data_IF_066897272882
#
_entry.id   IF_066897272882
#
_cell.length_a   1.000
_cell.length_b   1.000
_cell.length_c   1.000
_cell.angle_alpha   90.00
_cell.angle_beta   90.00
_cell.angle_gamma   90.00
#
_symmetry.space_group_name_H-M   'P 1'
#
loop_
_entity.id
_entity.type
_entity.pdbx_description
1 polymer ?
#
# COMPACT_ATOMS: atom_id res chain seq x y z
N UNK A 1 51.62 20.40 31.77
CA UNK A 1 50.61 20.78 31.38
C UNK A 1 50.27 20.73 30.02
N UNK A 2 49.11 20.26 29.40
CA UNK A 2 48.88 20.29 28.62
C UNK A 2 47.47 19.36 28.19
N UNK A 3 46.41 20.70 28.50
CA UNK A 3 45.36 20.02 28.96
C UNK A 3 44.31 18.55 27.86
N UNK A 4 43.65 17.41 28.65
CA UNK A 4 43.04 16.39 28.18
C UNK A 4 41.74 16.87 27.57
N UNK A 5 41.74 17.84 25.88
CA UNK A 5 40.65 17.92 24.94
C UNK A 5 39.66 16.98 25.69
N UNK A 6 38.26 17.75 26.63
CA UNK A 6 36.92 17.18 26.71
C UNK A 6 36.28 16.53 25.36
N UNK A 7 36.18 15.10 25.72
CA UNK A 7 35.50 14.66 24.51
C UNK A 7 33.87 15.39 24.36
N UNK A 8 33.88 15.84 23.54
CA UNK A 8 31.98 16.50 23.10
C UNK A 8 31.56 15.32 23.49
N UNK A 9 30.87 15.16 24.51
CA UNK A 9 29.66 13.74 25.04
C UNK A 9 29.12 14.19 23.46
N UNK A 10 28.50 13.29 22.57
CA UNK A 10 27.17 13.26 21.70
C UNK A 10 25.53 13.61 22.72
N UNK A 11 25.40 14.57 22.10
CA UNK A 11 24.31 15.54 22.96
C UNK A 11 23.11 13.88 23.08
N UNK A 12 23.24 13.13 24.69
CA UNK A 12 22.01 12.31 24.38
C UNK A 12 20.67 12.92 24.10
N UNK A 13 20.31 11.54 23.17
CA UNK A 13 18.52 11.87 22.89
C UNK A 13 18.17 12.39 23.69
N UNK A 14 17.65 13.49 23.81
CA UNK A 14 16.16 13.93 24.49
C UNK A 14 14.87 12.96 24.31
N UNK A 15 13.94 13.18 26.14
CA UNK A 15 13.01 12.56 25.60
C UNK A 15 12.14 13.15 24.71
N UNK A 16 12.58 14.55 24.40
CA UNK A 16 11.36 15.20 22.96
C UNK A 16 11.76 14.48 21.47
N UNK A 17 13.77 13.96 21.56
CA UNK A 17 13.93 13.88 20.42
C UNK A 17 12.70 12.14 19.79
N UNK A 18 12.83 11.67 20.86
CA UNK A 18 12.59 10.33 21.01
C UNK A 18 11.08 9.91 20.54
N UNK A 19 10.29 10.97 21.74
CA UNK A 19 9.04 11.35 21.30
C UNK A 19 8.39 11.68 19.71
N UNK A 20 9.72 12.17 19.62
CA UNK A 20 9.13 13.18 17.84
C UNK A 20 9.19 11.85 16.42
N UNK A 21 10.61 11.04 16.89
CA UNK A 21 11.16 9.48 16.46
C UNK A 21 9.86 8.55 16.39
N UNK A 22 9.44 8.26 17.65
CA UNK A 22 8.38 7.51 17.93
C UNK A 22 7.37 7.63 16.87
N UNK A 23 6.35 9.14 17.15
CA UNK A 23 5.89 9.43 15.62
C UNK A 23 5.78 9.27 14.35
N UNK A 24 6.86 9.77 14.05
CA UNK A 24 7.48 9.59 12.77
C UNK A 24 7.10 8.00 12.00
N UNK A 25 7.88 7.13 13.32
CA UNK A 25 7.80 5.81 12.99
C UNK A 25 6.20 5.25 12.83
N UNK A 26 5.59 5.63 13.87
CA UNK A 26 4.18 5.22 14.05
C UNK A 26 2.94 5.61 12.62
N UNK A 27 3.54 6.62 12.07
CA UNK A 27 3.26 7.41 10.67
C UNK A 27 3.46 6.45 9.76
N UNK A 28 5.04 6.34 9.68
CA UNK A 28 5.36 5.30 8.00
C UNK A 28 5.34 3.87 8.31
N UNK A 29 4.79 3.43 9.84
CA UNK A 29 4.34 1.99 9.80
C UNK A 29 2.66 2.13 9.45
N UNK A 30 2.12 2.96 9.78
CA UNK A 30 0.71 2.89 9.34
C UNK A 30 0.30 3.24 7.62
N UNK A 31 1.45 4.01 7.15
CA UNK A 31 1.44 3.90 5.46
C UNK A 31 1.76 2.79 4.88
N UNK A 32 2.78 1.84 5.66
CA UNK A 32 2.95 0.68 4.77
C UNK A 32 1.90 -0.13 5.29
N UNK A 33 1.42 -0.32 6.40
CA UNK A 33 0.32 -0.99 7.20
C UNK A 33 -0.16 -1.12 5.92
N UNK A 34 -0.85 0.76 5.76
CA UNK A 34 -2.07 0.60 4.83
C UNK A 34 -1.86 0.59 2.77
N UNK A 35 -0.46 0.22 3.08
CA UNK A 35 0.11 0.15 1.64
C UNK A 35 -0.07 -1.77 1.04
N UNK A 36 0.45 -2.23 2.26
CA UNK A 36 0.44 -3.52 2.54
C UNK A 36 -0.92 -4.29 2.15
N UNK A 37 -2.21 -3.73 2.65
CA UNK A 37 -3.88 -4.15 2.99
C UNK A 37 -4.10 -3.86 1.73
N UNK A 38 -3.88 -2.99 0.69
CA UNK A 38 -4.12 -2.19 -0.51
C UNK A 38 -4.09 -3.35 -1.51
N UNK A 39 -2.59 -3.46 -1.27
CA UNK A 39 -1.95 -4.65 -2.10
C UNK A 39 -2.41 -6.26 -2.54
N UNK A 40 -2.58 -6.77 -1.09
CA UNK A 40 -3.56 -7.83 -0.84
C UNK A 40 -4.91 -8.31 -1.69
N UNK A 41 -5.74 -6.93 -1.10
CA UNK A 41 -6.70 -7.00 -2.09
C UNK A 41 -6.81 -6.93 -3.13
N UNK A 42 -6.50 -6.31 -4.17
CA UNK A 42 -5.39 -6.17 -5.84
C UNK A 42 -5.47 -7.39 -6.20
N UNK A 43 -4.05 -8.03 -4.90
CA UNK A 43 -3.62 -9.36 -5.60
C UNK A 43 -4.70 -10.52 -5.85
N UNK A 44 -5.62 -10.68 -4.64
CA UNK A 44 -6.76 -11.38 -4.61
C UNK A 44 -8.04 -11.04 -5.53
N UNK A 45 -8.21 -9.96 -6.17
CA UNK A 45 -8.87 -9.96 -7.07
C UNK A 45 -8.67 -9.93 -8.27
N UNK A 46 -7.07 -9.78 -8.60
CA UNK A 46 -6.71 -10.43 -9.74
C UNK A 46 -6.78 -11.93 -10.00
N UNK A 47 -6.71 -12.80 -8.98
CA UNK A 47 -6.91 -14.33 -8.81
C UNK A 47 -8.10 -14.63 -9.63
N UNK A 48 -9.10 -13.98 -8.36
CA UNK A 48 -10.64 -13.85 -9.72
C UNK A 48 -11.06 -13.86 -10.65
N UNK A 49 -10.28 -13.12 -10.67
CA UNK A 49 -10.96 -12.34 -12.42
C UNK A 49 -10.03 -13.07 -13.38
N UNK A 50 -9.17 -13.54 -13.15
CA UNK A 50 -8.13 -14.60 -13.78
C UNK A 50 -8.59 -16.07 -13.83
N UNK A 51 -8.99 -16.77 -13.30
CA UNK A 51 -9.71 -17.74 -12.96
C UNK A 51 -11.13 -17.72 -13.68
N UNK A 52 -12.41 -16.77 -13.09
CA UNK A 52 -13.08 -16.35 -14.29
C UNK A 52 -13.19 -16.39 -15.49
N UNK A 53 -11.97 -15.67 -15.88
CA UNK A 53 -12.06 -15.08 -17.48
C UNK A 53 -11.30 -16.03 -18.15
N UNK A 54 -10.16 -17.03 -17.69
CA UNK A 54 -9.19 -17.73 -18.08
C UNK A 54 -8.04 -17.10 -19.03
N UNK A 55 -7.80 -16.17 -17.89
CA UNK A 55 -6.65 -15.20 -18.69
C UNK A 55 -5.31 -15.10 -17.73
N UNK A 56 -4.44 -14.76 -17.81
CA UNK A 56 -3.52 -14.59 -17.53
C UNK A 56 -3.36 -13.43 -15.96
N UNK A 57 -2.78 -13.41 -14.98
CA UNK A 57 -2.97 -12.56 -13.85
C UNK A 57 -2.50 -11.73 -14.21
N UNK A 58 -1.80 -11.20 -15.15
CA UNK A 58 -1.33 -9.55 -15.91
C UNK A 58 -2.43 -8.81 -16.56
N UNK A 59 -2.89 -9.39 -17.52
CA UNK A 59 -4.27 -9.18 -18.46
C UNK A 59 -5.13 -9.20 -17.41
N UNK A 60 -5.42 -9.92 -16.15
CA UNK A 60 -6.68 -9.59 -14.90
C UNK A 60 -6.22 -8.25 -14.95
N UNK A 61 -5.01 -7.78 -14.03
CA UNK A 61 -4.97 -6.88 -13.80
C UNK A 61 -5.19 -5.40 -14.85
N UNK A 62 -4.61 -5.53 -15.77
CA UNK A 62 -5.32 -4.58 -17.21
C UNK A 62 -6.82 -4.54 -17.23
N UNK A 63 -7.22 -5.45 -17.05
CA UNK A 63 -8.96 -5.30 -17.48
C UNK A 63 -9.46 -4.26 -16.17
N UNK A 64 -8.93 -5.07 -14.91
CA UNK A 64 -9.19 -3.95 -13.52
C UNK A 64 -9.04 -2.80 -13.52
N UNK A 65 -8.03 -1.89 -14.10
CA UNK A 65 -7.54 -0.89 -13.97
C UNK A 65 -8.13 -0.54 -15.20
N UNK A 66 -7.92 -1.15 -16.48
CA UNK A 66 -9.40 -0.38 -17.51
C UNK A 66 -10.32 -0.16 -16.99
N UNK A 67 -11.73 -1.02 -15.84
CA UNK A 67 -12.67 -1.04 -15.63
C UNK A 67 -12.39 0.66 -14.49
N UNK A 68 -11.66 0.44 -13.39
CA UNK A 68 -11.24 1.42 -12.45
C UNK A 68 -11.23 2.82 -12.84
N UNK A 69 -10.35 2.70 -14.12
CA UNK A 69 -10.24 4.16 -15.15
C UNK A 69 -11.52 4.38 -16.08
N UNK A 70 -12.37 3.84 -16.38
CA UNK A 70 -13.43 4.15 -17.32
C UNK A 70 -14.59 4.71 -16.42
N UNK A 71 -14.76 3.94 -15.37
CA UNK A 71 -15.49 4.52 -14.22
C UNK A 71 -15.47 5.21 -13.07
N UNK A 72 -14.52 5.43 -13.51
CA UNK A 72 -13.16 7.01 -12.06
C UNK A 72 -13.46 6.37 -10.93
N UNK A 73 -13.57 5.17 -10.85
CA UNK A 73 -13.42 4.39 -9.48
C UNK A 73 -11.88 4.17 -9.04
N UNK A 74 -11.85 4.36 -7.89
CA UNK A 74 -10.59 3.91 -7.21
C UNK A 74 -10.69 2.13 -7.08
N UNK A 75 -9.38 1.93 -7.89
CA UNK A 75 -9.11 0.36 -8.24
C UNK A 75 -8.92 -0.46 -6.79
N UNK A 76 -8.82 -0.06 -6.16
CA UNK A 76 -8.92 -1.00 -4.58
C UNK A 76 -10.34 -1.12 -3.71
N UNK A 77 -11.41 -0.01 -4.09
CA UNK A 77 -12.77 -0.42 -4.26
C UNK A 77 -13.79 -1.11 -4.92
N UNK A 78 -12.97 -0.98 -6.43
CA UNK A 78 -13.04 -2.30 -7.08
C UNK A 78 -12.33 -3.30 -6.90
N UNK A 79 -11.07 -3.58 -6.74
CA UNK A 79 -11.28 -4.92 -6.07
C UNK A 79 -11.61 -5.81 -4.80
N UNK A 80 -11.96 -4.35 -3.82
CA UNK A 80 -12.73 -5.19 -2.92
C UNK A 80 -14.22 -5.72 -3.35
N UNK A 81 -14.77 -5.16 -4.26
CA UNK A 81 -16.28 -5.27 -5.09
C UNK A 81 -15.88 -6.75 -5.61
N UNK A 82 -14.80 -6.81 -6.32
CA UNK A 82 -14.37 -8.04 -7.37
C UNK A 82 -14.43 -9.71 -6.26
N UNK A 83 -13.58 -9.05 -5.63
CA UNK A 83 -13.19 -10.14 -4.23
C UNK A 83 -14.63 -10.94 -3.65
N UNK A 84 -15.49 -9.78 -3.60
CA UNK A 84 -16.70 -10.33 -2.85
C UNK A 84 -17.38 -10.79 -4.18
N UNK A 85 -17.65 -10.31 -5.13
CA UNK A 85 -18.55 -10.88 -6.45
C UNK A 85 -17.86 -12.09 -7.34
N UNK A 86 -16.43 -12.83 -6.28
CA UNK A 86 -15.86 -13.70 -6.71
C UNK A 86 -15.75 -13.92 -8.83
N UNK A 87 -14.94 -12.68 -8.72
CA UNK A 87 -14.46 -11.75 -10.39
C UNK A 87 -15.30 -11.61 -10.74
N UNK A 88 -16.54 -11.17 -10.42
CA UNK A 88 -17.62 -10.14 -11.16
C UNK A 88 -17.26 -9.01 -11.45
N UNK A 89 -17.20 -8.13 -12.48
CA UNK A 89 -17.50 -6.66 -12.90
C UNK A 89 -17.37 -6.58 -14.27
N UNK A 90 -18.22 -4.82 -14.10
CA UNK A 90 -18.51 -4.75 -15.71
C UNK A 90 -17.17 -3.77 -15.90
N UNK A 91 -17.05 -4.73 -17.56
CA UNK A 91 -15.98 -3.66 -18.27
C UNK A 91 -17.20 -2.74 -19.18
N UNK A 92 -17.26 -1.64 -19.10
CA UNK A 92 -17.80 -0.85 -19.88
C UNK A 92 -16.71 -0.45 -21.18
N UNK A 93 -17.24 -1.41 -22.46
CA UNK A 93 -16.52 -1.20 -23.34
C UNK A 93 -16.87 0.60 -24.34
N UNK A 94 -15.63 0.92 -24.11
CA UNK A 94 -15.42 2.23 -24.79
C UNK A 94 -15.40 2.47 -26.68
#
# INVERSE_FOLDING_TARGET
MQGRKLAKSAPGLTVGDAAARLRLLEIENAQLRHALESRVIIEQAKGCVSVRRGVPVEVAFELIRGASRSQRREIHELAAEIVANAGHFTVERR
#
